data_IF_400814724512
#
_entry.id   IF_400814724512
#
_cell.length_a   1.000
_cell.length_b   1.000
_cell.length_c   1.000
_cell.angle_alpha   90.00
_cell.angle_beta   90.00
_cell.angle_gamma   90.00
#
_symmetry.space_group_name_H-M   'P 1'
#
loop_
_entity.id
_entity.type
_entity.pdbx_description
1 polymer ?
#
# COMPACT_ATOMS: atom_id res chain seq x y z
N UNK A 1 23.44 28.23 -24.95
CA UNK A 1 23.78 27.48 -24.28
C UNK A 1 22.13 26.90 -22.96
N UNK A 2 22.39 25.71 -23.24
CA UNK A 2 21.50 24.45 -22.97
C UNK A 2 21.44 24.45 -21.50
N UNK A 3 20.54 24.60 -20.86
CA UNK A 3 20.21 24.14 -19.52
C UNK A 3 19.16 23.41 -19.79
N UNK A 4 19.43 22.09 -19.41
CA UNK A 4 18.79 21.01 -19.59
C UNK A 4 18.31 20.95 -17.82
N UNK A 5 17.09 21.40 -17.82
CA UNK A 5 16.13 21.03 -16.27
C UNK A 5 15.37 19.52 -16.45
N UNK A 6 16.27 18.66 -15.81
CA UNK A 6 15.54 17.81 -15.31
C UNK A 6 13.69 17.41 -15.16
N UNK A 7 13.33 16.82 -15.59
CA UNK A 7 12.05 16.74 -14.89
C UNK A 7 11.72 15.91 -13.47
N UNK A 8 12.41 15.51 -12.29
CA UNK A 8 12.59 15.25 -11.16
C UNK A 8 10.83 15.23 -10.18
N UNK A 9 10.44 16.24 -10.86
CA UNK A 9 9.31 16.59 -9.68
C UNK A 9 7.64 15.98 -10.40
N UNK A 10 7.53 15.21 -11.66
CA UNK A 10 6.76 14.38 -11.93
C UNK A 10 6.57 13.25 -11.81
N UNK A 11 7.41 12.40 -10.36
CA UNK A 11 6.93 11.58 -9.61
C UNK A 11 6.62 11.07 -8.84
N UNK A 12 6.00 12.26 -7.91
CA UNK A 12 5.50 12.57 -6.79
C UNK A 12 3.73 12.81 -7.28
N UNK A 13 3.21 13.03 -8.03
CA UNK A 13 1.71 13.23 -7.99
C UNK A 13 0.83 12.25 -8.31
N UNK A 14 1.70 11.34 -9.34
CA UNK A 14 0.94 10.05 -9.20
C UNK A 14 0.64 9.38 -8.29
N UNK A 15 0.54 9.88 -6.81
CA UNK A 15 0.47 9.16 -5.77
C UNK A 15 -1.32 9.10 -5.52
N UNK A 16 -1.91 10.18 -6.19
CA UNK A 16 -3.02 10.16 -5.54
C UNK A 16 -4.17 9.43 -6.47
N UNK A 17 -4.16 8.45 -7.48
CA UNK A 17 -5.20 7.75 -7.68
C UNK A 17 -4.55 6.21 -8.29
N UNK A 18 -3.91 6.11 -7.17
CA UNK A 18 -3.28 4.56 -7.10
C UNK A 18 -4.33 4.10 -6.44
N UNK A 19 -5.06 2.67 -6.69
CA UNK A 19 -6.05 1.45 -5.47
C UNK A 19 -4.70 1.47 -4.55
N UNK A 20 -5.14 1.98 -3.61
CA UNK A 20 -4.32 1.51 -2.22
C UNK A 20 -5.18 0.16 -1.63
N UNK A 21 -4.34 -0.51 -1.09
CA UNK A 21 -4.99 -1.86 -0.82
C UNK A 21 -4.01 -2.39 0.66
N UNK A 22 -4.95 -2.83 1.70
CA UNK A 22 -4.45 -3.51 3.01
C UNK A 22 -5.00 -4.91 3.19
N UNK A 23 -4.56 -5.47 4.22
CA UNK A 23 -4.32 -6.90 4.06
C UNK A 23 -4.82 -6.83 5.87
N UNK A 24 -5.97 -7.39 6.01
CA UNK A 24 -7.24 -7.85 6.66
C UNK A 24 -7.49 -8.96 7.26
N UNK A 25 -7.17 -8.95 8.84
CA UNK A 25 -6.85 -10.76 9.19
C UNK A 25 -8.05 -10.48 10.12
N UNK A 26 -8.77 -11.56 9.83
CA UNK A 26 -10.05 -11.40 11.70
C UNK A 26 -10.38 -10.75 11.68
N UNK A 27 -10.14 -9.45 12.67
CA UNK A 27 -10.61 -8.25 12.80
C UNK A 27 -10.00 -7.32 13.06
N UNK A 28 -8.64 -7.33 12.55
CA UNK A 28 -7.59 -5.67 12.46
C UNK A 28 -7.28 -6.06 11.21
N UNK A 29 -5.80 -5.38 10.76
CA UNK A 29 -5.06 -4.94 9.79
C UNK A 29 -3.69 -5.30 10.49
N UNK A 30 -3.15 -5.61 9.50
CA UNK A 30 -1.00 -5.56 9.49
C UNK A 30 -0.86 -4.57 9.25
N UNK A 31 0.28 -4.42 10.63
CA UNK A 31 1.15 -3.26 10.34
C UNK A 31 1.93 -3.47 9.69
N UNK A 32 2.94 -2.52 9.04
CA UNK A 32 4.53 -2.90 8.87
C UNK A 32 5.15 -3.71 9.64
N UNK A 33 5.04 -3.78 11.12
CA UNK A 33 5.76 -4.35 11.79
C UNK A 33 5.21 -5.71 11.98
N UNK A 34 4.97 -6.41 10.87
CA UNK A 34 4.21 -7.48 11.21
C UNK A 34 3.38 -8.21 12.54
N UNK A 35 2.92 -6.44 13.14
CA UNK A 35 1.66 -6.62 14.07
C UNK A 35 0.03 -6.68 13.56
N UNK A 36 -0.77 -7.19 14.24
CA UNK A 36 -2.22 -6.86 14.33
C UNK A 36 -2.48 -5.34 14.96
N UNK A 37 -3.19 -4.80 14.20
CA UNK A 37 -3.64 -2.89 14.52
C UNK A 37 -5.42 -3.42 14.07
N UNK A 38 -5.80 -3.00 14.99
CA UNK A 38 -7.35 -2.55 14.80
C UNK A 38 -7.53 -1.50 14.17
N UNK A 39 -6.83 -0.41 14.11
CA UNK A 39 -6.14 1.13 13.43
C UNK A 39 -6.13 1.37 12.04
N UNK A 40 -6.91 1.53 10.93
CA UNK A 40 -7.08 1.62 9.90
C UNK A 40 -5.82 2.69 9.27
N UNK A 41 -4.98 3.23 9.98
CA UNK A 41 -4.35 4.54 9.72
C UNK A 41 -2.66 4.06 10.04
N UNK A 42 -2.89 2.52 11.01
CA UNK A 42 -1.14 1.80 10.74
C UNK A 42 -1.27 0.80 9.93
N UNK A 43 -1.95 0.51 8.83
CA UNK A 43 -2.09 -0.74 8.05
C UNK A 43 -1.14 -0.33 7.30
N UNK A 44 -0.45 -2.01 6.58
CA UNK A 44 0.27 -1.99 5.72
C UNK A 44 -0.34 -1.77 4.76
N UNK A 45 0.18 -0.51 3.58
CA UNK A 45 -0.54 -0.29 2.44
C UNK A 45 0.46 -0.59 1.20
N UNK A 46 -0.43 -1.64 0.36
CA UNK A 46 0.44 -1.89 -0.85
C UNK A 46 -0.46 -1.38 -2.23
N UNK A 47 0.65 -0.96 -2.93
CA UNK A 47 0.14 -0.03 -4.06
C UNK A 47 -0.37 -1.27 -5.30
N UNK A 48 -0.35 -2.57 -5.39
CA UNK A 48 -0.57 -3.68 -6.36
C UNK A 48 -0.96 -4.52 -5.31
N UNK A 49 -2.53 -4.70 -6.02
CA UNK A 49 -3.00 -6.42 -5.56
C UNK A 49 -2.52 -7.39 -4.86
N UNK A 50 -2.02 -7.50 -6.55
CA UNK A 50 -1.00 -8.97 -6.49
C UNK A 50 -0.25 -8.99 -5.60
N UNK A 51 0.53 -8.25 -5.17
CA UNK A 51 1.64 -8.22 -3.91
C UNK A 51 0.93 -8.27 -2.46
N UNK A 52 -0.18 -7.34 -2.49
CA UNK A 52 -1.22 -7.55 -1.54
C UNK A 52 -1.38 -9.15 -1.21
N UNK A 53 -2.49 -9.79 -2.34
CA UNK A 53 -2.92 -11.09 -2.29
C UNK A 53 -1.62 -11.98 -1.98
N UNK A 54 -0.07 -11.99 -2.74
CA UNK A 54 0.44 -13.11 -2.10
C UNK A 54 1.29 -13.19 -0.85
N UNK A 55 0.95 -11.80 -0.10
CA UNK A 55 1.13 -11.36 1.44
C UNK A 55 -0.48 -12.17 2.17
N UNK A 56 -1.48 -11.96 1.63
CA UNK A 56 -2.42 -12.41 2.00
C UNK A 56 -2.84 -13.82 1.93
N UNK A 57 -2.29 -14.59 0.94
CA UNK A 57 -2.21 -16.25 0.82
C UNK A 57 -1.50 -16.50 1.65
N UNK A 58 -0.05 -16.04 2.23
CA UNK A 58 0.85 -16.71 2.87
C UNK A 58 0.45 -16.83 4.05
N UNK A 59 -0.20 -15.54 4.89
CA UNK A 59 -0.04 -15.22 6.26
C UNK A 59 -2.00 -15.53 6.90
N UNK A 60 -2.80 -15.58 5.49
CA UNK A 60 -4.22 -16.49 6.00
C UNK A 60 -5.18 -15.25 5.88
N UNK A 61 -4.79 -14.00 5.19
CA UNK A 61 -5.83 -12.82 5.21
C UNK A 61 -6.54 -12.60 4.17
N UNK A 62 -7.34 -11.78 4.24
CA UNK A 62 -7.66 -11.09 2.90
C UNK A 62 -7.42 -9.88 2.44
N UNK A 63 -7.29 -9.33 1.38
CA UNK A 63 -7.03 -8.14 0.46
C UNK A 63 -8.47 -7.55 0.99
N UNK A 64 -8.20 -5.88 0.92
CA UNK A 64 -8.93 -4.74 0.98
C UNK A 64 -8.61 -3.79 0.60
N UNK A 65 -9.14 -3.19 -0.42
CA UNK A 65 -8.73 -1.54 -1.09
C UNK A 65 -9.56 -1.08 0.26
N UNK A 66 -8.15 -0.38 0.28
CA UNK A 66 -8.42 1.26 0.85
C UNK A 66 -8.54 2.34 -0.07
N UNK A 67 -9.22 3.09 0.15
CA UNK A 67 -9.47 4.30 -0.46
C UNK A 67 -9.97 5.16 0.10
#
# INVERSE_FOLDING_TARGET
MTFLIAPFTLFSIRKAVMSMYAIKFFHGYLTADGKRTRDKSGCLVYHSEKEAQKLADKIGGRVKKIG
#
